data_IF_976717360469
#
_entry.id   IF_976717360469
#
_cell.length_a   1.000
_cell.length_b   1.000
_cell.length_c   1.000
_cell.angle_alpha   90.00
_cell.angle_beta   90.00
_cell.angle_gamma   90.00
#
_symmetry.space_group_name_H-M   'P 1'
#
loop_
_entity.id
_entity.type
_entity.pdbx_description
1 polymer ?
#
# COMPACT_ATOMS: atom_id res chain seq x y z
N UNK A 1 16.01 -0.74 42.98
CA UNK A 1 15.91 0.26 41.86
C UNK A 1 16.31 -0.08 40.89
N UNK A 2 16.39 -1.48 40.53
CA UNK A 2 16.88 -1.70 39.13
C UNK A 2 15.24 -2.33 38.05
N UNK A 3 14.03 -2.52 38.57
CA UNK A 3 12.99 -2.87 37.91
C UNK A 3 12.19 -1.28 37.17
N UNK A 4 12.44 -0.28 37.57
CA UNK A 4 11.77 0.80 37.11
C UNK A 4 12.32 1.54 35.85
N UNK A 5 13.58 0.93 35.71
CA UNK A 5 14.58 1.68 34.50
C UNK A 5 14.17 0.49 33.11
N UNK A 6 13.77 -0.71 33.16
CA UNK A 6 13.42 -1.67 32.13
C UNK A 6 12.22 -0.95 32.09
N UNK A 7 10.74 -1.17 32.59
CA UNK A 7 9.92 -0.10 32.33
C UNK A 7 9.49 1.01 31.54
N UNK A 8 10.42 2.06 32.36
CA UNK A 8 10.75 3.30 31.28
C UNK A 8 10.81 3.02 29.87
N UNK A 9 12.32 2.36 29.45
CA UNK A 9 12.45 1.57 28.26
C UNK A 9 11.26 0.79 27.45
N UNK A 10 10.43 0.62 28.10
CA UNK A 10 9.49 -0.17 27.72
C UNK A 10 8.47 0.78 27.25
N UNK A 11 7.69 1.80 28.22
CA UNK A 11 6.77 2.95 27.98
C UNK A 11 7.48 3.88 26.71
N UNK A 12 8.50 4.23 26.90
CA UNK A 12 9.48 4.77 25.36
C UNK A 12 9.31 4.29 24.07
N UNK A 13 9.35 3.22 23.81
CA UNK A 13 9.46 1.93 23.20
C UNK A 13 7.99 1.80 22.33
N UNK A 14 7.12 1.93 23.04
CA UNK A 14 5.57 1.93 22.97
C UNK A 14 5.03 3.52 22.35
N UNK A 15 5.80 4.54 22.92
CA UNK A 15 5.50 5.76 22.66
C UNK A 15 6.17 5.84 20.87
N UNK A 16 7.01 5.40 20.80
CA UNK A 16 7.77 5.73 19.45
C UNK A 16 7.04 5.13 18.35
N UNK A 17 6.29 3.54 18.80
CA UNK A 17 5.06 2.94 17.82
C UNK A 17 3.73 3.57 17.49
N UNK A 18 3.27 4.57 18.38
CA UNK A 18 2.05 5.48 18.13
C UNK A 18 2.00 6.56 17.00
N UNK A 19 2.18 6.18 15.64
CA UNK A 19 1.94 7.08 14.38
C UNK A 19 1.11 7.56 14.85
N UNK A 20 0.63 9.15 15.20
CA UNK A 20 -0.57 9.90 15.78
C UNK A 20 -0.72 10.83 14.56
N UNK A 21 -1.84 11.10 14.11
CA UNK A 21 -2.78 11.54 13.29
C UNK A 21 -2.26 13.18 13.46
N UNK A 22 -1.45 13.44 12.38
CA UNK A 22 -1.70 14.92 11.68
C UNK A 22 -2.88 15.55 10.98
N UNK A 23 -3.82 15.65 10.98
CA UNK A 23 -4.85 16.25 10.17
C UNK A 23 -4.78 17.41 9.67
N UNK A 24 -3.66 18.40 10.15
CA UNK A 24 -3.20 19.82 9.57
C UNK A 24 -2.31 19.64 8.42
N UNK A 25 -2.06 18.07 8.41
CA UNK A 25 -1.19 17.45 6.95
C UNK A 25 -2.31 18.03 5.23
N UNK A 26 -2.04 18.80 4.44
CA UNK A 26 -2.58 19.17 4.05
C UNK A 26 -2.92 17.97 2.49
N UNK A 27 -3.70 17.09 2.62
CA UNK A 27 -3.85 16.18 1.75
C UNK A 27 -5.53 16.02 1.47
N UNK A 28 -5.61 16.68 0.61
CA UNK A 28 -7.27 16.24 -0.12
C UNK A 28 -7.67 15.30 -0.69
N UNK A 29 -8.96 14.99 -0.55
CA UNK A 29 -9.37 13.75 -1.44
C UNK A 29 -10.47 13.04 -0.78
N UNK A 30 -10.71 11.61 -1.51
CA UNK A 30 -12.00 11.01 -1.18
C UNK A 30 -11.24 9.79 -0.70
N UNK A 31 -11.96 9.43 0.39
CA UNK A 31 -12.09 8.13 1.02
C UNK A 31 -13.46 7.52 0.27
N UNK A 32 -13.36 5.98 -0.47
CA UNK A 32 -14.42 5.05 -0.70
C UNK A 32 -14.77 3.83 0.31
N UNK A 33 -15.61 3.63 0.81
CA UNK A 33 -16.17 2.64 1.86
C UNK A 33 -17.31 1.49 1.33
N UNK A 34 -17.79 0.71 1.91
CA UNK A 34 -18.76 0.08 1.67
C UNK A 34 -20.48 0.50 1.79
N UNK A 35 -19.90 1.90 2.80
CA UNK A 35 -21.28 2.77 3.34
C UNK A 35 -21.41 3.82 2.06
N UNK A 36 -20.32 4.06 1.50
CA UNK A 36 -20.16 5.85 0.95
C UNK A 36 -18.68 6.15 0.30
N UNK A 37 -19.08 7.57 0.13
CA UNK A 37 -18.06 8.87 -0.01
C UNK A 37 -17.64 9.55 0.57
N UNK A 38 -16.49 9.54 1.13
CA UNK A 38 -16.44 10.92 2.17
C UNK A 38 -15.13 11.66 1.34
N UNK A 39 -15.34 12.91 1.40
CA UNK A 39 -14.25 13.97 1.06
C UNK A 39 -13.83 14.99 2.11
N UNK A 40 -12.46 15.21 1.84
CA UNK A 40 -11.79 16.09 2.96
C UNK A 40 -10.44 15.94 2.95
N UNK A 41 -10.05 16.71 4.40
CA UNK A 41 -8.64 16.83 4.37
C UNK A 41 -8.05 14.90 4.83
N UNK A 42 -7.25 14.25 4.53
CA UNK A 42 -6.89 13.26 4.86
C UNK A 42 -5.59 12.87 5.42
N UNK A 43 -5.74 11.97 6.06
CA UNK A 43 -4.41 11.62 7.11
C UNK A 43 -4.46 9.62 7.21
N UNK A 44 -3.09 9.41 6.95
CA UNK A 44 -3.36 7.85 6.83
C UNK A 44 -2.29 7.80 7.36
N UNK A 45 -2.72 6.35 8.60
CA UNK A 45 -1.96 5.58 9.40
C UNK A 45 -1.71 4.21 8.78
N UNK A 46 -0.46 4.17 8.11
CA UNK A 46 -0.37 2.69 8.01
C UNK A 46 0.31 1.62 8.89
N UNK A 47 0.79 1.97 10.15
CA UNK A 47 1.26 1.09 11.06
C UNK A 47 -0.65 0.89 12.08
N UNK A 48 -1.41 1.50 12.19
CA UNK A 48 -2.78 1.41 12.58
C UNK A 48 -3.92 0.89 11.55
N UNK A 49 -2.94 0.80 10.40
CA UNK A 49 -4.44 0.56 9.61
C UNK A 49 -5.38 1.09 8.72
N UNK A 50 -5.36 2.62 9.72
CA UNK A 50 -6.36 3.79 9.82
C UNK A 50 -6.59 5.17 9.06
N UNK A 51 -7.75 5.49 8.86
CA UNK A 51 -7.37 7.03 7.79
C UNK A 51 -8.23 7.41 8.59
N UNK A 52 -7.84 9.17 8.79
CA UNK A 52 -8.68 10.07 8.97
C UNK A 52 -9.47 10.37 7.88
N UNK A 53 -10.34 10.96 7.82
CA UNK A 53 -11.18 12.18 7.17
C UNK A 53 -11.96 13.29 7.59
N UNK A 54 -11.40 14.65 7.63
CA UNK A 54 -12.05 15.99 7.93
C UNK A 54 -12.49 16.51 7.04
N UNK A 55 -13.75 16.58 7.02
CA UNK A 55 -14.77 17.51 6.52
C UNK A 55 -15.03 18.83 7.12
N UNK A 56 -15.53 20.29 6.58
CA UNK A 56 -16.27 21.05 7.48
C UNK A 56 -17.11 20.79 8.98
N UNK A 57 -17.73 19.77 8.43
CA UNK A 57 -18.72 19.49 9.89
C UNK A 57 -18.55 18.28 10.51
N UNK A 58 -17.12 17.43 10.24
CA UNK A 58 -17.24 16.24 11.38
C UNK A 58 -15.65 16.17 10.55
N UNK A 59 -14.92 15.18 11.75
CA UNK A 59 -13.86 14.36 11.58
C UNK A 59 -14.36 12.50 11.81
N UNK A 60 -13.68 11.75 11.37
CA UNK A 60 -14.32 10.79 11.28
C UNK A 60 -13.09 9.87 11.08
N UNK A 61 -12.65 8.79 11.83
CA UNK A 61 -11.79 7.64 11.59
C UNK A 61 -12.11 6.32 10.85
N UNK A 62 -11.73 5.77 9.44
CA UNK A 62 -11.89 4.53 9.14
C UNK A 62 -10.62 3.17 9.40
N UNK A 63 -11.06 2.30 10.01
CA UNK A 63 -10.32 1.10 9.81
C UNK A 63 -10.14 0.78 8.19
N UNK A 64 -8.94 -0.01 8.00
CA UNK A 64 -8.71 -0.64 6.76
C UNK A 64 -10.07 -1.71 5.98
N UNK A 65 -10.56 -2.23 7.07
CA UNK A 65 -11.59 -3.27 6.63
C UNK A 65 -12.95 -2.43 6.43
N UNK A 66 -13.00 -1.04 6.50
CA UNK A 66 -14.32 -0.47 5.89
C UNK A 66 -14.06 0.46 4.47
N UNK A 67 -12.47 0.70 4.29
CA UNK A 67 -12.08 1.24 3.20
C UNK A 67 -11.63 0.17 1.81
N UNK A 68 -12.34 0.47 0.40
CA UNK A 68 -11.94 -0.04 -0.57
C UNK A 68 -10.75 0.96 -1.01
N UNK A 69 -11.23 2.00 -1.27
CA UNK A 69 -10.06 3.14 -1.70
C UNK A 69 -10.09 4.14 -1.22
N UNK A 70 -8.50 4.77 -0.69
CA UNK A 70 -8.71 6.26 -0.88
C UNK A 70 -7.53 6.76 -1.19
N UNK A 71 -7.52 8.23 -2.40
CA UNK A 71 -7.04 8.70 -2.89
C UNK A 71 -7.02 9.90 -2.79
N UNK A 72 -6.04 10.98 -2.86
CA UNK A 72 -5.83 12.14 -2.15
C UNK A 72 -4.51 12.89 -2.79
N UNK A 73 -4.26 14.26 -3.00
CA UNK A 73 -3.10 15.37 -3.13
C UNK A 73 -2.94 15.54 -2.30
N UNK A 74 -2.11 15.68 -1.91
CA UNK A 74 -1.37 16.53 -1.00
C UNK A 74 -0.63 17.95 -1.44
N UNK A 75 0.21 18.81 -0.81
CA UNK A 75 0.01 20.06 -1.30
C UNK A 75 0.80 20.51 -2.13
N UNK A 76 2.10 19.49 -2.22
CA UNK A 76 3.36 19.54 -3.47
C UNK A 76 2.61 18.81 -4.57
N UNK A 77 1.64 18.49 -4.54
CA UNK A 77 1.16 17.93 -5.87
C UNK A 77 0.86 15.84 -5.45
N UNK A 78 1.91 15.44 -4.51
CA UNK A 78 1.93 14.48 -4.20
C UNK A 78 0.73 13.48 -4.56
N UNK A 79 0.45 12.36 -5.30
CA UNK A 79 -0.63 11.67 -5.15
C UNK A 79 -0.87 10.24 -4.06
N UNK A 80 -1.85 10.16 -3.42
CA UNK A 80 -1.88 8.95 -2.34
C UNK A 80 -2.63 7.74 -3.14
N UNK A 81 -2.47 7.27 -3.40
CA UNK A 81 -3.42 5.84 -3.42
C UNK A 81 -3.66 4.74 -2.90
N UNK A 82 -4.35 4.90 -1.78
CA UNK A 82 -4.49 3.55 -1.06
C UNK A 82 -5.95 2.16 -1.15
N UNK A 83 -5.49 0.93 -0.99
CA UNK A 83 -6.86 0.33 -0.89
C UNK A 83 -6.51 -1.16 0.73
N UNK A 84 -7.99 -1.12 0.80
CA UNK A 84 -8.07 -1.79 1.92
C UNK A 84 -8.02 -3.74 1.29
N UNK A 85 -7.11 -3.91 1.65
CA UNK A 85 -7.57 -5.40 1.47
C UNK A 85 -6.99 -6.51 2.74
N UNK A 86 -7.95 -8.07 3.15
CA UNK A 86 -7.43 -8.49 4.03
C UNK A 86 -6.49 -9.36 3.28
N UNK A 87 -5.47 -9.85 4.73
CA UNK A 87 -4.56 -11.06 4.64
C UNK A 87 -4.30 -11.59 6.11
N UNK A 88 -4.49 -12.91 5.92
CA UNK A 88 -4.27 -13.83 6.97
C UNK A 88 -5.46 -13.34 8.19
N UNK A 89 -6.59 -12.77 7.55
CA UNK A 89 -8.14 -12.48 8.14
C UNK A 89 -7.49 -11.22 9.04
N UNK A 90 -6.40 -10.51 8.43
CA UNK A 90 -6.48 -9.01 9.32
C UNK A 90 -6.64 -7.67 7.93
N UNK A 91 -6.83 -7.23 7.92
CA UNK A 91 -7.18 -5.61 7.33
C UNK A 91 -6.11 -4.57 7.63
N UNK A 92 -5.70 -4.37 6.13
CA UNK A 92 -4.48 -3.59 6.04
C UNK A 92 -4.63 -2.40 4.77
N UNK A 93 -4.06 -1.41 5.12
CA UNK A 93 -3.70 -0.64 4.20
C UNK A 93 -2.99 -0.80 3.22
N UNK A 94 -2.64 -0.84 2.03
CA UNK A 94 -2.00 -1.35 0.95
C UNK A 94 -1.74 0.35 -0.10
N UNK A 95 -0.36 0.53 -0.21
CA UNK A 95 0.04 1.96 -1.20
C UNK A 95 -0.45 1.00 -2.32
N UNK A 96 -0.92 1.37 -3.22
CA UNK A 96 -1.43 1.43 -4.99
C UNK A 96 -0.11 1.72 -5.62
N UNK A 97 0.98 1.33 -6.04
CA UNK A 97 1.79 1.80 -7.18
C UNK A 97 1.88 1.61 -8.42
N UNK A 98 0.85 0.77 -8.90
CA UNK A 98 -0.03 1.04 -10.15
C UNK A 98 -0.89 0.07 -10.39
N UNK A 99 -1.84 0.70 -10.88
CA UNK A 99 -2.95 0.49 -11.31
C UNK A 99 -3.71 0.10 -12.72
N UNK A 100 -4.45 -0.63 -12.95
CA UNK A 100 -4.33 -1.18 -14.45
C UNK A 100 -4.58 -2.97 -14.73
N UNK A 101 -4.25 -3.30 -15.95
CA UNK A 101 -4.16 -4.73 -15.83
C UNK A 101 -3.58 -5.64 -14.73
N UNK A 102 -2.56 -5.19 -14.01
CA UNK A 102 -2.17 -6.06 -12.61
C UNK A 102 -1.57 -4.23 -11.88
N UNK A 103 -2.44 -4.46 -10.59
CA UNK A 103 -2.87 -4.01 -9.28
C UNK A 103 -1.58 -4.55 -8.75
N UNK A 104 -0.45 -3.29 -8.93
CA UNK A 104 0.61 -3.63 -7.43
C UNK A 104 0.17 -2.83 -6.66
N UNK A 105 0.46 -3.60 -5.24
CA UNK A 105 0.40 -3.22 -3.88
C UNK A 105 1.71 -3.21 -3.27
N UNK A 106 1.53 -2.33 -2.71
CA UNK A 106 2.51 -2.33 -1.17
C UNK A 106 2.93 -1.76 -0.07
N UNK A 107 3.09 -3.11 1.05
CA UNK A 107 3.24 -2.88 2.46
C UNK A 107 4.72 -3.13 2.96
N UNK A 108 5.03 -2.89 3.67
CA UNK A 108 6.23 -3.53 4.53
C UNK A 108 5.90 -3.54 5.64
N UNK A 109 6.70 -4.81 6.24
CA UNK A 109 6.46 -5.52 7.83
C UNK A 109 5.12 -5.97 8.65
N UNK A 110 4.55 -6.93 7.52
CA UNK A 110 3.62 -7.62 7.84
C UNK A 110 4.28 -8.88 8.10
N UNK A 111 3.75 -9.28 9.51
CA UNK A 111 4.04 -10.64 10.22
C UNK A 111 3.51 -11.63 9.50
N UNK A 112 4.40 -12.55 9.06
CA UNK A 112 4.15 -13.74 8.31
C UNK A 112 3.32 -14.90 9.56
N UNK A 113 4.53 -14.91 10.10
CA UNK A 113 4.79 -16.11 11.12
C UNK A 113 4.85 -15.35 12.58
N UNK A 114 3.86 -15.35 13.72
CA UNK A 114 4.58 -14.62 14.91
C UNK A 114 5.46 -15.75 15.53
N UNK A 115 5.69 -16.84 15.34
CA UNK A 115 6.55 -17.61 16.25
C UNK A 115 8.22 -17.52 15.51
N UNK A 116 8.50 -17.32 14.45
CA UNK A 116 9.63 -17.18 13.32
C UNK A 116 9.93 -15.26 13.54
N UNK A 117 8.82 -14.68 13.54
CA UNK A 117 8.72 -13.20 13.21
C UNK A 117 9.07 -13.33 11.61
N UNK A 118 8.79 -14.05 11.38
CA UNK A 118 8.82 -14.27 9.67
C UNK A 118 7.69 -12.88 8.74
N UNK A 119 8.52 -11.90 8.26
CA UNK A 119 7.21 -10.64 7.43
C UNK A 119 7.00 -11.41 5.92
N UNK A 120 6.01 -11.12 5.13
CA UNK A 120 5.83 -10.86 4.15
C UNK A 120 6.85 -9.68 3.19
N UNK A 121 7.15 -10.90 1.80
CA UNK A 121 7.75 -9.44 0.98
C UNK A 121 6.55 -7.93 1.45
N UNK A 122 7.50 -6.84 1.07
CA UNK A 122 6.71 -5.79 0.75
C UNK A 122 5.92 -5.96 -0.26
N UNK A 123 5.49 -6.31 -1.53
CA UNK A 123 5.12 -5.96 -2.74
C UNK A 123 3.80 -7.22 -2.90
N UNK A 124 2.84 -6.72 -3.13
CA UNK A 124 1.88 -7.90 -3.48
C UNK A 124 1.14 -7.53 -5.11
N UNK A 125 0.36 -8.78 -5.79
CA UNK A 125 -0.67 -8.21 -6.86
C UNK A 125 -1.87 -9.02 -6.34
N UNK A 126 -2.88 -8.34 -7.28
CA UNK A 126 -4.31 -8.65 -6.60
C UNK A 126 -4.85 -10.44 -7.79
N UNK A 127 -4.90 -11.53 -7.55
CA UNK A 127 -5.02 -12.15 -8.13
C UNK A 127 -6.87 -11.76 -8.65
N UNK A 128 -7.34 -13.12 -10.00
CA UNK A 128 -8.31 -12.96 -10.67
C UNK A 128 -9.40 -13.11 -9.19
N UNK A 129 -9.15 -13.82 -8.34
CA UNK A 129 -10.51 -13.99 -7.16
C UNK A 129 -9.67 -13.30 -6.39
N UNK A 130 -9.66 -11.65 -6.23
CA UNK A 130 -9.06 -10.79 -5.92
C UNK A 130 -8.51 -10.95 -4.11
N UNK A 131 -7.83 -12.35 -4.39
CA UNK A 131 -6.70 -13.22 -3.58
C UNK A 131 -5.23 -12.25 -3.71
N UNK A 132 -4.72 -11.56 -2.50
CA UNK A 132 -3.36 -11.20 -2.58
C UNK A 132 -2.38 -11.73 -2.60
N UNK A 133 -1.12 -11.57 -3.46
CA UNK A 133 -0.23 -12.73 -4.03
C UNK A 133 1.12 -12.09 -3.74
N UNK A 134 1.51 -12.68 -3.02
CA UNK A 134 3.04 -11.97 -2.52
C UNK A 134 4.15 -12.57 -3.30
N UNK A 135 5.02 -11.32 -3.50
CA UNK A 135 5.67 -11.17 -4.32
C UNK A 135 6.96 -11.61 -3.82
N UNK A 136 7.93 -12.43 -3.62
CA UNK A 136 8.32 -13.43 -2.77
C UNK A 136 10.10 -12.94 -3.09
N UNK A 137 10.20 -13.37 -4.83
CA UNK A 137 11.44 -13.26 -5.25
C UNK A 137 11.57 -12.36 -6.94
N UNK A 138 12.67 -11.69 -7.37
CA UNK A 138 12.42 -11.06 -8.47
C UNK A 138 11.72 -12.38 -9.59
N UNK A 139 11.76 -13.53 -9.82
CA UNK A 139 11.12 -14.74 -10.48
C UNK A 139 9.27 -14.74 -10.31
N UNK A 140 9.00 -14.10 -9.31
CA UNK A 140 7.70 -13.67 -8.91
C UNK A 140 7.16 -12.33 -9.54
N UNK A 141 7.97 -11.46 -9.71
CA UNK A 141 7.80 -10.08 -10.12
C UNK A 141 7.35 -10.30 -11.63
N UNK A 142 8.70 -11.13 -12.25
CA UNK A 142 8.48 -11.06 -13.40
C UNK A 142 7.04 -12.31 -14.14
N UNK A 143 6.84 -13.11 -13.21
CA UNK A 143 5.81 -14.21 -13.38
C UNK A 143 4.31 -13.58 -13.42
N UNK A 144 4.29 -12.67 -12.80
CA UNK A 144 3.10 -11.93 -12.65
C UNK A 144 2.47 -11.08 -13.98
N UNK A 145 3.39 -10.56 -14.68
CA UNK A 145 3.52 -10.30 -15.55
C UNK A 145 2.24 -11.58 -16.97
N UNK A 146 2.59 -12.44 -16.83
CA UNK A 146 2.16 -13.78 -17.31
C UNK A 146 2.45 -14.11 -18.51
N UNK A 147 1.61 -14.21 -19.62
CA UNK A 147 1.68 -13.98 -20.84
C UNK A 147 3.13 -13.17 -21.47
N UNK A 148 3.15 -11.92 -20.47
CA UNK A 148 4.38 -11.27 -21.23
C UNK A 148 5.01 -10.87 -20.75
N UNK A 149 5.31 -11.99 -19.89
CA UNK A 149 6.92 -12.13 -18.84
C UNK A 149 8.50 -12.13 -19.64
N UNK A 150 8.44 -12.31 -21.12
CA UNK A 150 9.19 -12.50 -21.99
C UNK A 150 9.78 -11.11 -22.20
N UNK A 151 8.74 -10.03 -22.39
CA UNK A 151 9.13 -8.94 -22.81
C UNK A 151 9.42 -7.67 -21.70
N UNK A 152 8.36 -8.26 -20.74
CA UNK A 152 8.73 -7.58 -19.46
C UNK A 152 10.61 -7.64 -18.86
N UNK A 153 10.56 -8.77 -18.81
CA UNK A 153 12.24 -8.87 -18.39
C UNK A 153 13.18 -8.41 -19.47
N UNK A 154 12.95 -7.93 -21.01
CA UNK A 154 13.68 -7.74 -21.41
C UNK A 154 14.11 -6.27 -21.62
N UNK A 155 12.41 -5.65 -21.10
CA UNK A 155 12.59 -4.58 -21.16
C UNK A 155 13.11 -3.92 -19.73
N UNK A 156 13.08 -4.37 -18.49
CA UNK A 156 13.38 -4.74 -17.14
C UNK A 156 15.47 -4.73 -17.54
N UNK A 157 15.94 -5.28 -17.98
CA UNK A 157 16.99 -5.33 -18.71
C UNK A 157 17.78 -4.48 -18.78
N UNK A 158 17.08 -4.17 -20.30
CA UNK A 158 17.69 -2.86 -21.01
C UNK A 158 17.42 -1.76 -20.57
N UNK A 159 16.42 -1.46 -19.86
CA UNK A 159 16.33 -0.05 -18.47
C UNK A 159 17.29 -0.20 -17.24
N UNK A 160 17.65 -1.40 -17.07
CA UNK A 160 18.52 -1.67 -15.81
C UNK A 160 17.87 -1.50 -14.28
N UNK A 161 16.52 -1.82 -14.63
CA UNK A 161 15.39 -1.51 -13.64
C UNK A 161 15.80 -2.67 -12.76
N UNK A 162 16.07 -1.57 -11.17
CA UNK A 162 16.19 -2.96 -9.97
C UNK A 162 15.33 -3.04 -9.05
N UNK A 163 14.97 -4.17 -9.53
CA UNK A 163 13.85 -5.20 -8.78
C UNK A 163 13.68 -5.54 -7.47
N UNK A 164 14.90 -5.46 -7.17
CA UNK A 164 15.24 -4.95 -4.98
C UNK A 164 14.74 -4.01 -4.32
N UNK A 165 14.47 -2.87 -5.36
CA UNK A 165 14.15 -1.64 -4.89
C UNK A 165 12.80 -0.83 -5.40
N UNK A 166 11.95 0.06 -4.90
CA UNK A 166 10.31 -0.22 -5.21
C UNK A 166 10.69 1.11 -6.30
N UNK A 167 11.30 1.80 -6.43
CA UNK A 167 11.21 2.56 -7.60
C UNK A 167 10.90 1.81 -9.05
N UNK A 168 12.00 0.45 -8.98
CA UNK A 168 12.60 -0.18 -9.95
C UNK A 168 11.31 -1.15 -10.85
N UNK A 169 10.66 -1.63 -9.65
CA UNK A 169 9.66 -2.80 -9.29
C UNK A 169 8.25 -1.50 -9.82
N UNK A 170 7.97 -0.51 -9.34
CA UNK A 170 7.13 0.27 -9.71
C UNK A 170 6.78 0.74 -11.25
N UNK A 171 8.51 1.36 -11.44
CA UNK A 171 8.58 1.74 -12.97
C UNK A 171 8.24 0.40 -13.97
N UNK A 172 8.59 -0.83 -13.47
CA UNK A 172 8.10 -2.14 -14.18
C UNK A 172 6.92 -2.32 -14.51
N UNK A 173 6.06 -2.48 -13.29
CA UNK A 173 4.74 -1.99 -13.30
C UNK A 173 4.44 -1.16 -14.34
N UNK A 174 4.54 0.08 -13.92
CA UNK A 174 3.69 0.90 -14.69
C UNK A 174 3.65 1.20 -15.68
N UNK A 175 5.21 0.42 -16.79
CA UNK A 175 5.53 0.92 -17.80
C UNK A 175 4.34 -0.46 -18.77
N UNK A 176 4.56 -1.41 -18.22
CA UNK A 176 3.13 -2.59 -18.20
C UNK A 176 1.84 -2.24 -18.55
N UNK A 177 1.43 -1.67 -17.49
CA UNK A 177 0.13 -1.17 -17.46
C UNK A 177 -0.62 -0.15 -18.15
N UNK A 178 0.56 1.27 -18.36
CA UNK A 178 0.36 2.29 -19.69
C UNK A 178 0.45 1.70 -20.88
N UNK A 179 1.58 0.69 -21.36
CA UNK A 179 1.49 -0.36 -22.77
C UNK A 179 0.08 -0.78 -23.11
N UNK A 180 -0.12 -1.60 -21.98
CA UNK A 180 -1.70 -2.05 -22.01
C UNK A 180 -3.01 -1.19 -22.67
N UNK A 181 -2.48 -0.24 -21.66
CA UNK A 181 -4.19 0.52 -21.71
C UNK A 181 -3.72 1.67 -22.96
N UNK A 182 -2.63 2.10 -23.60
CA UNK A 182 -2.82 2.19 -24.93
C UNK A 182 -2.70 1.65 -26.06
N UNK A 183 -3.23 0.08 -25.87
CA UNK A 183 -3.28 -1.06 -26.61
C UNK A 183 -4.71 -1.72 -26.02
N UNK A 184 -5.16 -1.13 -25.54
CA UNK A 184 -6.60 -1.84 -24.95
C UNK A 184 -7.14 -0.46 -24.35
N UNK A 185 -7.37 0.64 -24.80
CA UNK A 185 -8.14 2.05 -24.03
C UNK A 185 -9.20 1.52 -23.29
N UNK A 186 -9.54 1.90 -22.53
CA UNK A 186 -10.73 1.67 -21.53
C UNK A 186 -11.86 2.62 -22.31
N UNK A 187 -13.27 2.20 -22.41
CA UNK A 187 -14.40 2.88 -22.75
C UNK A 187 -14.68 4.43 -21.84
#
# INVERSE_FOLDING_TARGET
MKYSFVLFLYASYLASAAQTFNAKASTSGVIKTSEGKYEGIIDINTTSNQVLCRSAEKTQIFSAQQIKEVRGTGAQGEEIYYKGHTLNGEAHLFEVLSDGKITLLFKPGIVKDEFTNSTYPPFFTVGKKKELIPLERKKDLISAFGGDSKWMEQFIKNNQLDLDHKEGVYRAFSYYNQTFEATNPSP
#
